data_IF_615288931642
#
_entry.id   IF_615288931642
#
_cell.length_a   1.000
_cell.length_b   1.000
_cell.length_c   1.000
_cell.angle_alpha   90.00
_cell.angle_beta   90.00
_cell.angle_gamma   90.00
#
_symmetry.space_group_name_H-M   'P 1'
#
loop_
_entity.id
_entity.type
_entity.pdbx_description
1 polymer ?
#
# COMPACT_ATOMS: atom_id res chain seq x y z
N UNK A 1 15.53 -19.04 -1.15
CA UNK A 1 14.21 -18.14 -1.38
C UNK A 1 13.09 -19.15 -1.76
N UNK A 2 11.50 -19.17 -1.13
CA UNK A 2 10.76 -20.07 -1.89
C UNK A 2 10.14 -20.00 -3.20
N UNK A 3 10.31 -21.29 -3.61
CA UNK A 3 10.04 -21.25 -5.37
C UNK A 3 8.68 -20.98 -5.54
N UNK A 4 7.73 -20.58 -5.05
CA UNK A 4 6.49 -19.81 -5.30
C UNK A 4 6.65 -17.79 -5.39
N UNK A 5 7.49 -17.43 -5.27
CA UNK A 5 7.95 -16.12 -4.89
C UNK A 5 7.96 -15.61 -6.14
N UNK A 6 6.87 -15.09 -7.08
CA UNK A 6 7.12 -14.11 -8.21
C UNK A 6 8.27 -13.43 -8.07
N UNK A 7 8.73 -13.97 -9.40
CA UNK A 7 10.12 -13.41 -9.76
C UNK A 7 9.77 -11.64 -10.69
N UNK A 8 8.79 -10.99 -10.92
CA UNK A 8 9.05 -10.07 -11.94
C UNK A 8 9.19 -9.21 -10.63
N UNK A 9 9.45 -7.97 -11.59
CA UNK A 9 10.49 -6.64 -10.62
C UNK A 9 9.03 -6.25 -10.18
N UNK A 10 8.36 -5.65 -10.56
CA UNK A 10 7.00 -5.36 -9.66
C UNK A 10 6.79 -5.99 -8.45
N UNK A 11 6.57 -7.58 -8.42
CA UNK A 11 6.28 -8.22 -7.04
C UNK A 11 7.50 -8.29 -6.63
N UNK A 12 8.74 -7.75 -6.61
CA UNK A 12 9.84 -7.63 -5.86
C UNK A 12 10.01 -6.28 -5.08
N UNK A 13 9.55 -5.70 -6.55
CA UNK A 13 9.62 -3.62 -5.85
C UNK A 13 8.31 -3.48 -4.53
N UNK A 14 7.24 -4.04 -4.85
CA UNK A 14 6.31 -4.18 -3.40
C UNK A 14 6.76 -5.05 -2.44
N UNK A 15 7.06 -5.90 -2.65
CA UNK A 15 7.79 -6.52 -1.36
C UNK A 15 8.30 -5.97 -0.37
N UNK A 16 9.72 -5.10 -1.13
CA UNK A 16 10.63 -4.39 -1.08
C UNK A 16 10.22 -3.59 -0.22
N UNK A 17 9.25 -2.67 -0.56
CA UNK A 17 8.38 -1.13 -0.44
C UNK A 17 8.00 -1.58 0.98
N UNK A 18 7.48 -2.76 0.83
CA UNK A 18 6.49 -3.23 1.87
C UNK A 18 7.06 -3.83 3.24
N UNK A 19 8.39 -4.28 3.45
CA UNK A 19 9.43 -4.87 4.26
C UNK A 19 9.97 -2.97 4.67
N UNK A 20 10.42 -2.19 4.06
CA UNK A 20 10.62 -0.82 4.10
C UNK A 20 9.68 0.13 5.65
N UNK A 21 8.04 -0.22 4.17
CA UNK A 21 7.22 0.58 5.22
C UNK A 21 7.39 -0.06 6.90
N UNK A 22 7.32 -1.47 6.93
CA UNK A 22 7.60 -1.81 8.22
C UNK A 22 8.97 -1.76 9.11
N UNK A 23 10.20 -1.12 8.09
CA UNK A 23 11.55 -0.89 8.73
C UNK A 23 11.35 0.49 9.30
N UNK A 24 10.41 1.06 9.17
CA UNK A 24 10.46 3.06 9.17
C UNK A 24 9.37 3.10 10.74
N UNK A 25 8.09 1.86 10.46
CA UNK A 25 7.15 1.86 11.70
C UNK A 25 6.96 1.50 12.78
N UNK A 26 7.70 0.54 12.64
CA UNK A 26 8.10 -1.16 13.21
C UNK A 26 9.41 -1.25 14.29
N UNK A 27 10.72 -0.87 13.44
CA UNK A 27 11.84 -1.09 13.83
C UNK A 27 12.14 0.02 15.12
N UNK A 28 11.16 0.42 15.74
CA UNK A 28 11.98 1.22 16.69
C UNK A 28 13.27 2.29 17.05
N UNK A 29 13.21 2.92 14.95
CA UNK A 29 14.56 3.37 15.26
C UNK A 29 15.80 2.48 14.47
N UNK A 30 15.53 1.21 14.31
CA UNK A 30 16.81 0.57 14.35
C UNK A 30 16.79 -0.14 13.11
N UNK A 31 16.46 -0.18 12.06
CA UNK A 31 16.26 -0.82 10.43
C UNK A 31 17.01 -1.81 10.17
N UNK A 32 18.50 -1.18 10.35
CA UNK A 32 19.48 -2.55 10.57
C UNK A 32 19.31 -3.94 11.09
N UNK A 33 18.66 -3.36 12.46
CA UNK A 33 18.88 -4.54 13.45
C UNK A 33 17.31 -5.01 12.69
N UNK A 34 16.60 -4.60 12.53
CA UNK A 34 15.23 -5.31 11.97
C UNK A 34 15.57 -5.94 10.68
N UNK A 35 16.33 -5.66 9.72
CA UNK A 35 16.34 -6.11 8.41
C UNK A 35 17.34 -7.39 8.71
N UNK A 36 18.03 -7.22 9.21
CA UNK A 36 19.08 -8.47 10.21
C UNK A 36 18.18 -9.41 10.45
N UNK A 37 17.43 -9.31 11.44
CA UNK A 37 16.49 -10.15 12.23
C UNK A 37 15.27 -11.39 10.82
N UNK A 38 15.18 -10.31 9.75
CA UNK A 38 13.81 -10.46 8.90
C UNK A 38 15.52 -12.60 8.03
N UNK A 39 16.79 -11.84 8.04
CA UNK A 39 17.69 -12.66 7.26
C UNK A 39 18.09 -13.41 7.96
N UNK A 40 18.61 -13.73 9.01
CA UNK A 40 19.12 -14.48 10.35
C UNK A 40 18.90 -15.63 10.69
N UNK A 41 17.18 -15.50 11.01
CA UNK A 41 16.55 -16.75 11.23
C UNK A 41 16.10 -18.01 10.71
N UNK A 42 15.87 -18.96 10.76
CA UNK A 42 14.89 -19.93 10.37
C UNK A 42 14.15 -19.92 9.67
N UNK A 43 13.15 -19.01 10.64
CA UNK A 43 11.96 -19.32 9.80
C UNK A 43 11.53 -17.81 8.51
N UNK A 44 10.64 -18.28 7.39
CA UNK A 44 10.89 -17.34 6.63
C UNK A 44 9.05 -16.90 6.68
N UNK A 45 8.91 -16.24 5.12
CA UNK A 45 7.37 -15.62 5.23
C UNK A 45 6.75 -14.49 6.41
N UNK A 46 5.50 -14.89 6.05
CA UNK A 46 4.79 -14.32 6.70
C UNK A 46 4.88 -14.21 8.60
N UNK A 47 5.06 -15.56 9.32
CA UNK A 47 5.67 -15.78 10.34
C UNK A 47 7.01 -14.87 10.91
N UNK A 48 8.54 -15.03 10.14
CA UNK A 48 9.46 -14.11 10.45
C UNK A 48 8.81 -12.50 10.47
N UNK A 49 8.01 -12.48 9.27
CA UNK A 49 7.75 -10.87 9.75
C UNK A 49 6.96 -9.92 10.31
N UNK A 50 5.84 -11.08 10.66
CA UNK A 50 5.19 -10.43 11.93
C UNK A 50 5.90 -10.81 13.50
N UNK A 51 6.56 -11.37 13.36
CA UNK A 51 7.58 -11.84 14.85
C UNK A 51 8.27 -10.61 14.45
N UNK A 52 9.06 -10.24 13.61
CA UNK A 52 10.22 -9.61 13.71
C UNK A 52 9.75 -7.71 14.09
N UNK A 53 8.33 -7.59 13.19
CA UNK A 53 7.74 -6.44 13.52
C UNK A 53 6.83 -6.44 14.82
N UNK A 54 6.66 -7.58 14.98
CA UNK A 54 5.49 -7.08 16.40
C UNK A 54 4.25 -6.91 16.01
N UNK A 55 3.96 -7.26 15.01
CA UNK A 55 3.07 -6.86 14.68
C UNK A 55 2.05 -7.64 13.56
N UNK A 56 0.59 -8.01 13.42
CA UNK A 56 -0.06 -8.72 13.21
C UNK A 56 -0.03 -8.13 11.52
N UNK A 57 0.14 -9.52 10.56
CA UNK A 57 0.27 -9.04 9.00
C UNK A 57 -0.60 -7.94 8.49
N UNK A 58 -1.92 -7.96 8.71
CA UNK A 58 -3.20 -6.93 8.26
C UNK A 58 -2.55 -5.84 8.76
N UNK A 59 -2.59 -5.33 9.89
CA UNK A 59 -2.53 -4.13 10.31
C UNK A 59 -1.06 -3.84 9.77
N UNK A 60 0.16 -4.73 9.59
CA UNK A 60 0.93 -4.29 8.56
C UNK A 60 0.48 -3.74 6.84
N UNK A 61 -0.09 -4.47 6.27
CA UNK A 61 -0.63 -4.35 5.39
C UNK A 61 -1.72 -3.12 5.03
N UNK A 62 -2.45 -3.14 5.89
CA UNK A 62 -3.08 -1.63 6.11
C UNK A 62 -2.71 -0.38 6.10
N UNK A 63 -1.51 -0.40 6.85
CA UNK A 63 -0.28 0.97 6.79
C UNK A 63 0.30 0.90 5.51
N UNK A 64 0.66 -0.14 5.31
CA UNK A 64 1.51 -0.22 3.76
C UNK A 64 0.66 0.35 2.98
N UNK A 65 -0.38 -0.15 2.38
CA UNK A 65 -1.43 0.74 1.26
C UNK A 65 -1.83 1.93 1.78
N UNK A 66 -2.29 2.22 2.81
CA UNK A 66 -2.60 3.93 3.13
C UNK A 66 -1.13 4.66 2.40
N UNK A 67 -0.03 4.59 3.07
CA UNK A 67 1.29 4.79 2.77
C UNK A 67 1.54 5.05 1.37
N UNK A 68 1.21 4.02 0.43
CA UNK A 68 1.44 4.25 -0.54
C UNK A 68 0.53 5.16 -1.72
N UNK A 69 -0.59 5.19 -1.02
CA UNK A 69 -1.43 6.62 -1.34
C UNK A 69 -1.03 7.73 -0.74
N UNK A 70 -0.93 7.95 0.46
CA UNK A 70 -0.20 9.06 1.16
C UNK A 70 0.51 9.75 0.94
N UNK A 71 1.73 8.85 0.48
CA UNK A 71 3.08 9.33 0.59
C UNK A 71 3.48 10.57 -0.34
N UNK A 72 3.58 11.57 0.53
CA UNK A 72 4.49 12.60 -0.13
C UNK A 72 3.26 13.63 -0.43
N UNK A 73 2.30 12.96 -0.21
CA UNK A 73 0.83 14.21 -0.40
C UNK A 73 0.86 15.44 0.66
N UNK A 74 1.42 15.60 1.35
CA UNK A 74 1.26 16.52 2.76
C UNK A 74 -0.43 16.66 3.39
N UNK A 75 -0.97 15.53 3.67
CA UNK A 75 -2.42 14.92 3.95
C UNK A 75 -2.50 15.73 5.62
N UNK A 76 -3.00 16.68 5.66
CA UNK A 76 -3.30 17.22 6.98
C UNK A 76 -3.45 16.46 8.33
N UNK A 77 -2.84 16.34 9.28
CA UNK A 77 -3.45 15.29 10.19
C UNK A 77 -2.90 14.08 10.11
N UNK A 78 -2.51 13.26 8.84
CA UNK A 78 -1.94 12.02 8.61
C UNK A 78 -1.25 11.62 9.72
N UNK A 79 -1.43 10.55 10.26
CA UNK A 79 -0.09 9.91 11.41
C UNK A 79 1.02 9.20 10.61
N UNK A 80 1.79 9.69 11.25
CA UNK A 80 2.83 9.36 10.93
C UNK A 80 3.32 7.73 10.71
N UNK A 81 2.39 6.93 11.59
CA UNK A 81 2.83 5.09 11.27
C UNK A 81 1.92 4.93 9.33
N UNK A 82 1.21 5.77 8.89
CA UNK A 82 0.94 5.59 7.60
C UNK A 82 1.74 6.15 6.59
N UNK A 83 2.81 6.81 7.05
CA UNK A 83 4.06 7.53 6.02
C UNK A 83 5.48 6.30 6.02
N UNK A 84 5.83 6.56 4.69
CA UNK A 84 7.36 6.39 4.31
C UNK A 84 8.20 7.40 4.99
N UNK A 85 9.22 7.35 6.36
CA UNK A 85 9.70 8.22 6.95
C UNK A 85 11.37 8.30 6.63
N UNK A 86 11.35 7.53 5.52
CA UNK A 86 13.14 7.12 5.11
C UNK A 86 12.98 7.46 3.54
N UNK A 87 12.13 7.19 2.65
CA UNK A 87 12.02 7.30 1.38
C UNK A 87 10.67 8.03 1.42
N UNK A 88 10.86 9.02 0.24
CA UNK A 88 9.43 9.57 -0.23
C UNK A 88 9.40 9.14 -1.86
N UNK A 89 8.65 7.47 -1.39
CA UNK A 89 8.38 7.38 -3.53
C UNK A 89 8.06 8.20 -4.47
N UNK A 90 6.89 9.01 -4.08
CA UNK A 90 6.48 9.82 -5.58
C UNK A 90 7.08 11.35 -5.74
N UNK A 91 8.39 11.66 -4.71
CA UNK A 91 9.33 12.38 -5.13
C UNK A 91 10.24 12.10 -5.79
N UNK A 92 10.87 11.05 -5.49
CA UNK A 92 12.11 10.51 -5.84
C UNK A 92 11.86 9.43 -6.91
N UNK A 93 10.94 9.22 -7.08
CA UNK A 93 10.64 8.26 -8.73
C UNK A 93 10.56 9.47 -10.00
N UNK A 94 10.17 10.36 -9.72
CA UNK A 94 10.69 11.48 -11.02
C UNK A 94 11.91 11.74 -11.50
N UNK A 95 12.74 12.00 -10.55
CA UNK A 95 14.21 12.22 -10.92
C UNK A 95 14.96 10.81 -11.44
N UNK A 96 14.30 9.19 -10.50
CA UNK A 96 15.10 8.28 -10.58
C UNK A 96 14.77 7.60 -12.30
N UNK A 97 13.00 7.61 -12.72
CA UNK A 97 13.07 7.03 -13.81
C UNK A 97 13.34 7.75 -14.96
N UNK A 98 13.59 9.29 -14.76
CA UNK A 98 14.22 9.87 -16.36
C UNK A 98 15.25 9.56 -16.35
N UNK A 99 16.22 9.56 -14.91
CA UNK A 99 17.72 9.13 -14.98
C UNK A 99 18.06 7.59 -15.54
N UNK A 100 17.32 6.55 -14.18
CA UNK A 100 17.99 5.50 -14.80
C UNK A 100 16.84 4.57 -15.43
N UNK A 101 15.44 4.83 -15.57
CA UNK A 101 14.51 4.32 -16.68
C UNK A 101 14.86 4.76 -18.01
N UNK A 102 15.39 5.68 -18.19
CA UNK A 102 14.88 6.39 -19.61
C UNK A 102 13.55 6.41 -19.82
N UNK A 103 12.85 6.85 -19.30
CA UNK A 103 11.43 7.29 -19.23
C UNK A 103 11.19 8.64 -19.49
N UNK A 104 10.49 9.49 -20.39
CA UNK A 104 10.06 10.08 -20.75
C UNK A 104 8.86 11.26 -19.94
N UNK A 105 8.16 10.02 -19.33
CA UNK A 105 7.25 10.18 -18.33
C UNK A 105 7.29 9.63 -17.13
N UNK A 106 7.74 10.39 -16.37
CA UNK A 106 8.44 9.93 -14.63
C UNK A 106 7.43 10.62 -13.72
N UNK A 107 6.36 9.34 -13.52
CA UNK A 107 5.12 10.25 -12.37
C UNK A 107 5.58 8.74 -11.75
N UNK A 108 4.91 9.15 -10.02
CA UNK A 108 4.46 8.25 -9.54
C UNK A 108 3.31 7.35 -10.22
N UNK A 109 3.80 6.08 -10.40
CA UNK A 109 2.67 4.71 -11.01
C UNK A 109 1.52 4.22 -10.41
N UNK A 110 1.96 5.07 -9.09
CA UNK A 110 0.11 4.52 -8.81
C UNK A 110 -1.09 4.88 -9.46
N UNK A 111 -1.62 3.97 -9.94
CA UNK A 111 -3.27 4.37 -10.15
C UNK A 111 -3.94 4.25 -9.09
N UNK A 112 -4.82 5.70 -9.81
CA UNK A 112 -6.29 5.57 -8.44
C UNK A 112 -7.76 5.72 -9.13
N UNK A 113 -7.89 5.55 -8.95
CA UNK A 113 -9.66 5.23 -10.32
C UNK A 113 -10.69 6.01 -9.14
N UNK A 114 -10.70 7.55 -10.10
CA UNK A 114 -11.68 8.28 -9.69
C UNK A 114 -12.84 7.79 -9.78
N UNK A 115 -13.96 7.61 -8.42
CA UNK A 115 -15.28 7.10 -8.53
C UNK A 115 -16.03 8.66 -8.75
N UNK A 116 -17.39 8.92 -9.16
CA UNK A 116 -18.27 9.25 -9.08
C UNK A 116 -19.75 8.94 -8.97
N UNK A 117 -20.70 9.84 -9.33
CA UNK A 117 -22.15 9.28 -9.18
C UNK A 117 -22.55 8.75 -9.99
N UNK A 118 -23.26 7.45 -9.82
CA UNK A 118 -23.58 6.50 -10.95
C UNK A 118 -22.45 5.84 -11.68
N UNK A 119 -21.25 6.06 -11.32
CA UNK A 119 -20.40 5.22 -11.99
C UNK A 119 -20.41 3.39 -11.08
N UNK A 120 -20.05 2.93 -12.18
CA UNK A 120 -19.58 1.47 -11.81
C UNK A 120 -18.59 0.85 -11.84
N UNK A 121 -17.27 0.03 -11.06
CA UNK A 121 -16.32 -0.52 -11.65
C UNK A 121 -16.13 -1.79 -11.03
N UNK A 122 -15.48 -2.96 -12.05
CA UNK A 122 -15.25 -4.03 -11.88
C UNK A 122 -13.86 -3.75 -11.41
N UNK A 123 -12.92 -4.47 -10.55
CA UNK A 123 -11.63 -4.97 -10.21
C UNK A 123 -11.65 -6.32 -9.42
N UNK A 124 -10.27 -6.10 -9.53
CA UNK A 124 -9.80 -8.03 -9.07
C UNK A 124 -8.45 -7.93 -7.78
N UNK A 125 -8.46 -7.79 -6.65
CA UNK A 125 -7.42 -8.13 -5.88
C UNK A 125 -6.90 -9.65 -5.77
N UNK A 126 -5.46 -9.36 -5.97
CA UNK A 126 -5.09 -10.50 -5.73
C UNK A 126 -4.48 -10.36 -4.41
N UNK A 127 -3.92 -11.88 -3.98
CA UNK A 127 -3.07 -11.59 -2.77
C UNK A 127 -1.75 -10.85 -2.41
N UNK A 128 -1.84 -9.93 -1.69
CA UNK A 128 -0.57 -8.89 -1.42
C UNK A 128 -0.69 -7.31 -2.80
N UNK A 129 -2.08 -7.34 -3.13
CA UNK A 129 -2.23 -6.19 -4.02
C UNK A 129 -3.43 -5.58 -3.68
N UNK A 130 -3.03 -4.10 -3.98
CA UNK A 130 -4.51 -3.42 -3.41
C UNK A 130 -5.01 -2.39 -4.38
N UNK A 131 -6.38 -2.13 -4.92
CA UNK A 131 -6.76 -1.19 -5.75
C UNK A 131 -7.18 -0.23 -4.78
N UNK A 132 -7.08 0.74 -5.83
CA UNK A 132 -7.02 2.67 -5.09
C UNK A 132 -8.03 3.39 -5.84
N UNK A 133 -9.38 3.99 -4.98
CA UNK A 133 -10.25 4.44 -5.27
C UNK A 133 -10.55 5.30 -5.07
N UNK A 134 -10.96 6.65 -5.31
CA UNK A 134 -10.87 8.15 -4.86
C UNK A 134 -12.14 8.94 -5.11
N UNK A 135 -12.94 8.93 -3.97
CA UNK A 135 -14.53 9.50 -4.48
C UNK A 135 -14.19 11.22 -4.01
N UNK A 136 -14.52 11.83 -4.90
CA UNK A 136 -14.67 13.00 -4.52
C UNK A 136 -15.84 13.57 -4.38
N UNK A 137 -15.85 14.49 -2.82
CA UNK A 137 -17.16 14.80 -2.42
C UNK A 137 -16.83 16.86 -1.93
N UNK A 138 -17.84 17.11 -3.01
CA UNK A 138 -17.77 18.73 -2.97
C UNK A 138 -18.36 18.98 -1.39
N UNK A 139 -18.14 20.27 -1.30
CA UNK A 139 -18.55 20.86 0.22
C UNK A 139 -19.88 20.94 0.45
N UNK A 140 -20.40 20.43 1.03
CA UNK A 140 -22.30 20.85 1.32
C UNK A 140 -22.94 19.57 0.33
N UNK A 141 -22.20 18.83 -0.33
CA UNK A 141 -22.61 17.88 -1.39
C UNK A 141 -23.69 16.75 -0.60
N UNK A 142 -24.09 16.64 0.90
CA UNK A 142 -24.55 15.46 1.58
C UNK A 142 -24.10 14.80 1.68
N UNK A 143 -24.41 13.44 1.99
CA UNK A 143 -23.81 11.74 2.43
C UNK A 143 -23.55 11.37 1.10
N UNK A 144 -22.58 10.34 0.73
CA UNK A 144 -22.68 9.68 -0.45
C UNK A 144 -22.58 8.15 0.14
N UNK A 145 -23.19 7.68 -0.93
CA UNK A 145 -23.37 5.98 -0.54
C UNK A 145 -22.01 5.24 -1.64
N UNK A 146 -21.60 4.45 -1.42
CA UNK A 146 -20.55 3.56 -1.95
C UNK A 146 -20.68 1.98 -1.40
N UNK A 147 -20.83 1.45 -2.13
CA UNK A 147 -21.12 -0.17 -2.67
C UNK A 147 -19.89 -1.13 -2.97
N UNK A 148 -19.64 -1.87 -2.03
CA UNK A 148 -19.05 -2.87 -2.86
C UNK A 148 -19.85 -4.17 -3.03
N UNK A 149 -19.74 -4.28 -4.05
CA UNK A 149 -20.26 -5.78 -4.84
C UNK A 149 -19.76 -6.63 -5.66
N UNK A 150 -19.93 -7.96 -5.16
CA UNK A 150 -19.44 -9.02 -5.89
C UNK A 150 -20.22 -8.85 -7.21
N UNK A 151 -19.60 -9.93 -8.30
CA UNK A 151 -19.84 -10.32 -9.65
C UNK A 151 -20.95 -10.73 -9.88
N UNK A 152 -22.40 -10.77 -8.94
CA UNK A 152 -23.18 -11.31 -9.04
C UNK A 152 -24.46 -9.82 -8.48
N UNK A 153 -24.08 -8.93 -7.80
CA UNK A 153 -24.67 -7.20 -7.51
C UNK A 153 -24.60 -7.63 -6.09
N UNK A 154 -24.42 -8.86 -5.27
CA UNK A 154 -25.19 -9.28 -3.92
C UNK A 154 -23.95 -7.88 -3.17
N UNK A 155 -23.89 -7.92 -1.83
CA UNK A 155 -22.87 -7.36 -0.46
C UNK A 155 -21.94 -8.35 -0.86
N UNK A 156 -20.46 -7.42 -1.65
CA UNK A 156 -19.15 -8.51 -1.26
C UNK A 156 -18.61 -9.19 0.33
N UNK A 157 -18.88 -10.17 -0.19
CA UNK A 157 -17.80 -10.49 0.86
C UNK A 157 -16.55 -11.70 0.94
N UNK A 158 -15.45 -11.52 1.27
CA UNK A 158 -14.80 -11.69 0.71
C UNK A 158 -13.35 -12.42 2.04
N UNK A 159 -13.63 -13.30 1.90
CA UNK A 159 -12.42 -13.98 3.29
C UNK A 159 -10.57 -13.45 3.16
N UNK A 160 -10.16 -12.69 4.08
CA UNK A 160 -9.14 -12.21 3.92
C UNK A 160 -8.57 -11.03 2.93
N UNK A 161 -9.90 -10.67 2.14
CA UNK A 161 -9.84 -9.07 1.94
C UNK A 161 -10.37 -8.01 2.87
N UNK A 162 -9.49 -6.78 2.72
CA UNK A 162 -10.05 -5.91 3.73
C UNK A 162 -10.07 -4.02 2.88
N UNK A 163 -11.06 -3.65 3.55
CA UNK A 163 -11.49 -1.89 2.54
C UNK A 163 -11.31 -1.20 3.55
N UNK A 164 -10.10 -0.82 2.89
CA UNK A 164 -9.71 0.64 4.08
C UNK A 164 -10.66 2.02 3.53
N UNK A 165 -10.49 2.74 4.63
CA UNK A 165 -11.47 4.22 4.02
C UNK A 165 -10.36 5.18 4.72
N UNK A 166 -9.86 5.99 3.71
CA UNK A 166 -9.06 6.90 4.37
C UNK A 166 -10.02 8.43 3.41
N UNK A 167 -10.51 9.38 4.97
CA UNK A 167 -10.66 10.30 4.70
C UNK A 167 -9.64 11.16 4.41
N UNK A 168 -9.26 11.92 3.39
CA UNK A 168 -8.87 13.27 3.29
C UNK A 168 -9.69 14.48 3.04
N UNK A 169 -8.76 15.57 3.79
CA UNK A 169 -9.68 16.78 3.85
C UNK A 169 -9.18 18.14 3.20
#
# INVERSE_FOLDING_TARGET
>A
MSKLADTSLATRGAAWAFVRFAADNYSNGLPRAFTRALAAGPDTGVRNFTTAAKAPVDSLVEGWLVSMYADHLGIAGLDAKYQYRSYNFRSVMPPVARSVLNQSTATYPLVVQSVGSGSNFSSMNRSGTGTYFRLTVAAGAGAQNVKVLDTSGNVATFPGEHIYVLRVQ
#
